data_IF_082266959979
#
_entry.id   IF_082266959979
#
_cell.length_a   1.000
_cell.length_b   1.000
_cell.length_c   1.000
_cell.angle_alpha   90.00
_cell.angle_beta   90.00
_cell.angle_gamma   90.00
#
_symmetry.space_group_name_H-M   'P 1'
#
loop_
_entity.id
_entity.type
_entity.pdbx_description
1 polymer ?
#
# COMPACT_ATOMS: atom_id res chain seq x y z
N UNK A 1 32.07 -16.04 -3.59
CA UNK A 1 31.78 -14.90 -2.39
C UNK A 1 31.51 -13.74 -3.01
N UNK A 2 30.18 -13.04 -2.51
CA UNK A 2 29.94 -12.03 -2.81
C UNK A 2 30.86 -10.91 -1.72
N UNK A 3 31.18 -9.58 -1.97
CA UNK A 3 31.63 -8.72 -0.63
C UNK A 3 30.23 -8.31 0.22
N UNK A 4 31.13 -8.23 1.93
CA UNK A 4 30.53 -7.62 2.95
C UNK A 4 29.22 -6.53 2.21
N UNK A 5 29.76 -5.38 1.66
CA UNK A 5 29.08 -4.25 1.64
C UNK A 5 28.15 -4.36 0.38
N UNK A 6 28.10 -5.52 -0.80
CA UNK A 6 27.42 -6.20 -1.74
C UNK A 6 26.12 -6.19 -1.03
N UNK A 7 26.33 -7.85 -0.55
CA UNK A 7 25.11 -8.05 0.72
C UNK A 7 24.27 -7.11 1.42
N UNK A 8 25.01 -5.87 2.15
CA UNK A 8 24.16 -5.03 2.88
C UNK A 8 23.76 -4.93 1.86
N UNK A 9 24.30 -4.20 0.54
CA UNK A 9 23.28 -3.09 -0.12
C UNK A 9 22.54 -3.64 -0.87
N UNK A 10 21.84 -5.26 -1.12
CA UNK A 10 21.09 -6.01 -1.67
C UNK A 10 20.05 -6.15 -0.09
N UNK A 11 20.61 -6.11 0.58
CA UNK A 11 19.54 -6.01 2.00
C UNK A 11 19.39 -4.79 2.05
N UNK A 12 19.37 -3.62 1.78
CA UNK A 12 19.25 -2.20 2.09
C UNK A 12 18.37 -2.17 0.97
N UNK A 13 18.58 -2.71 -0.71
CA UNK A 13 17.45 -2.54 -1.30
C UNK A 13 16.19 -2.81 -1.24
N UNK A 14 16.54 -4.31 -0.82
CA UNK A 14 14.91 -5.02 -0.02
C UNK A 14 14.29 -4.72 0.85
N UNK A 15 14.60 -4.32 1.88
CA UNK A 15 14.36 -3.23 2.65
C UNK A 15 13.57 -1.85 2.33
N UNK A 16 14.06 -1.66 1.60
CA UNK A 16 13.59 0.16 1.33
C UNK A 16 12.26 -0.10 0.42
N UNK A 17 12.71 -1.12 -0.83
CA UNK A 17 11.56 -1.29 -1.45
C UNK A 17 10.33 -2.06 -0.93
N UNK A 18 10.56 -3.01 -0.04
CA UNK A 18 9.20 -2.92 0.87
C UNK A 18 8.40 -2.27 1.47
N UNK A 19 9.61 -0.67 1.92
CA UNK A 19 9.33 0.20 3.02
C UNK A 19 7.97 0.86 2.14
N UNK A 20 8.51 0.99 0.76
CA UNK A 20 7.61 2.08 0.56
C UNK A 20 6.29 1.12 0.16
N UNK A 21 6.05 -0.15 0.03
CA UNK A 21 4.92 -1.07 0.05
C UNK A 21 4.06 -0.50 1.44
N UNK A 22 5.09 -0.91 2.34
CA UNK A 22 3.88 -0.81 3.74
C UNK A 22 3.97 0.54 4.03
N UNK A 23 4.50 1.81 3.70
CA UNK A 23 3.97 3.12 4.21
C UNK A 23 3.19 3.92 3.13
N UNK A 24 3.80 3.41 1.89
CA UNK A 24 3.08 4.49 0.60
C UNK A 24 1.86 3.53 -0.48
N UNK A 25 1.92 2.60 0.08
CA UNK A 25 1.21 1.71 -0.75
C UNK A 25 1.45 1.19 -2.73
N UNK A 26 2.76 1.80 -2.99
CA UNK A 26 3.34 2.10 -4.12
C UNK A 26 4.73 1.33 -4.51
N UNK A 27 5.22 0.58 -4.96
CA UNK A 27 6.88 0.27 -5.69
C UNK A 27 7.45 1.59 -5.13
N UNK A 28 8.39 1.87 -4.62
CA UNK A 28 9.65 2.69 -4.94
C UNK A 28 9.72 2.68 -6.35
N UNK A 29 9.95 3.99 -6.76
CA UNK A 29 10.45 4.15 -8.28
C UNK A 29 12.20 4.20 -8.33
N UNK A 30 12.42 3.83 -9.80
CA UNK A 30 14.03 3.83 -9.68
C UNK A 30 15.19 5.00 -9.22
N UNK A 31 14.29 5.62 -9.00
CA UNK A 31 15.35 7.73 -8.32
C UNK A 31 15.16 7.44 -6.61
N UNK A 32 13.75 7.44 -6.16
CA UNK A 32 13.59 7.08 -4.85
C UNK A 32 14.17 5.93 -3.93
N UNK A 33 13.97 4.79 -5.07
CA UNK A 33 14.89 3.57 -3.97
C UNK A 33 16.32 3.66 -3.99
N UNK A 34 17.26 4.67 -5.29
CA UNK A 34 18.21 4.68 -5.21
C UNK A 34 18.81 5.60 -4.15
N UNK A 35 18.14 6.79 -4.20
CA UNK A 35 18.40 7.82 -3.10
C UNK A 35 18.19 7.64 -1.77
N UNK A 36 17.07 6.58 -1.25
CA UNK A 36 17.02 5.84 -0.07
C UNK A 36 17.89 5.15 0.72
N UNK A 37 18.29 4.16 -0.45
CA UNK A 37 19.38 2.97 -0.26
C UNK A 37 20.22 3.98 -0.37
N UNK A 38 21.34 4.84 -0.77
CA UNK A 38 22.42 5.75 -0.77
C UNK A 38 22.53 6.26 0.63
N UNK A 39 21.78 6.83 0.74
CA UNK A 39 21.16 7.42 2.15
C UNK A 39 21.54 6.50 3.50
N UNK A 40 20.95 4.87 3.62
CA UNK A 40 21.50 3.99 4.46
C UNK A 40 23.14 3.38 4.02
N UNK A 41 23.47 3.19 2.71
CA UNK A 41 24.76 3.14 2.53
C UNK A 41 25.61 4.16 3.10
N UNK A 42 25.50 5.04 3.37
CA UNK A 42 26.76 6.23 4.45
C UNK A 42 26.21 6.73 4.83
N UNK A 43 25.40 6.48 5.58
CA UNK A 43 25.18 6.08 6.63
C UNK A 43 24.19 7.84 7.32
N UNK A 44 24.01 8.29 6.25
CA UNK A 44 23.28 9.61 7.08
C UNK A 44 21.78 9.56 7.12
N UNK A 45 21.14 8.42 7.23
CA UNK A 45 20.03 7.61 7.56
C UNK A 45 20.21 6.27 8.16
N UNK A 46 18.98 5.94 9.56
CA UNK A 46 19.24 4.89 9.91
C UNK A 46 17.89 4.67 9.02
N UNK A 47 17.46 2.70 9.11
CA UNK A 47 16.56 2.41 8.48
C UNK A 47 14.99 2.91 9.10
N UNK A 48 14.96 3.06 10.44
CA UNK A 48 13.79 4.10 10.99
C UNK A 48 13.19 5.30 10.36
N UNK A 49 15.25 6.08 10.09
CA UNK A 49 14.95 7.55 9.82
C UNK A 49 14.43 7.52 8.43
N UNK A 50 14.69 6.25 7.40
CA UNK A 50 13.86 6.65 6.08
C UNK A 50 12.65 6.11 6.08
N UNK A 51 11.95 5.53 7.28
CA UNK A 51 10.50 5.03 7.01
C UNK A 51 9.65 6.40 7.58
N UNK A 52 10.52 7.11 8.43
CA UNK A 52 9.84 8.67 8.95
C UNK A 52 9.88 9.26 7.59
N UNK A 53 10.70 9.41 7.07
CA UNK A 53 10.74 10.46 5.85
C UNK A 53 9.88 9.66 4.94
N UNK A 54 9.82 8.52 5.10
CA UNK A 54 8.89 8.13 3.53
C UNK A 54 7.20 8.61 4.61
N UNK A 55 7.07 8.47 5.53
CA UNK A 55 5.70 8.67 6.30
C UNK A 55 5.10 10.20 6.64
N UNK A 56 6.24 11.00 6.31
CA UNK A 56 6.09 12.52 6.72
C UNK A 56 6.37 13.26 4.90
N UNK A 57 6.96 12.59 4.29
CA UNK A 57 6.90 12.83 2.41
C UNK A 57 5.68 13.56 1.98
N UNK A 58 5.71 14.83 0.98
CA UNK A 58 5.23 15.16 0.28
C UNK A 58 3.82 14.27 -0.06
N UNK A 59 4.70 13.39 -0.54
CA UNK A 59 4.35 12.09 -1.19
C UNK A 59 3.06 11.07 -0.54
N UNK A 60 3.54 10.90 1.22
CA UNK A 60 2.46 9.97 1.81
C UNK A 60 1.12 10.99 2.10
N UNK A 61 1.40 12.52 1.98
CA UNK A 61 0.26 13.56 2.19
C UNK A 61 -0.67 13.10 0.86
N UNK A 62 0.05 13.54 -0.26
CA UNK A 62 -0.52 13.29 -1.42
C UNK A 62 -1.58 11.92 -1.70
N UNK A 63 -1.07 10.89 -1.16
CA UNK A 63 -1.48 9.37 -1.80
C UNK A 63 -2.54 9.19 -0.28
N UNK A 64 -2.35 9.99 0.57
CA UNK A 64 -3.85 9.87 1.54
C UNK A 64 -4.88 10.93 0.90
N UNK A 65 -4.73 12.53 0.28
CA UNK A 65 -6.24 12.85 -0.06
C UNK A 65 -5.85 12.24 -1.34
N UNK A 66 -5.27 11.39 -1.78
CA UNK A 66 -5.69 11.08 -3.66
C UNK A 66 -5.87 9.92 -3.60
N UNK A 67 -6.11 8.60 -2.67
CA UNK A 67 -6.08 7.02 -2.93
C UNK A 67 -6.33 6.68 -3.80
N UNK A 68 -7.12 7.64 -5.20
CA UNK A 68 -7.50 6.64 -6.22
C UNK A 68 -6.13 6.39 -7.16
N UNK A 69 -4.88 6.86 -6.76
CA UNK A 69 -3.71 7.06 -7.26
C UNK A 69 -2.88 5.34 -6.91
N UNK A 70 -3.36 4.76 -6.35
CA UNK A 70 -3.17 3.38 -5.76
C UNK A 70 -3.61 2.55 -6.30
N UNK A 71 -4.89 2.56 -7.05
CA UNK A 71 -5.58 1.25 -7.93
C UNK A 71 -5.09 0.32 -8.47
N UNK A 72 -3.61 1.53 -9.57
CA UNK A 72 -2.82 0.11 -9.87
C UNK A 72 -2.53 -1.01 -8.92
N UNK A 73 -2.18 -0.43 -7.94
CA UNK A 73 -1.49 -1.45 -7.24
C UNK A 73 -2.14 -1.86 -5.76
N UNK A 74 -3.62 -2.13 -6.00
CA UNK A 74 -4.78 -2.78 -4.82
C UNK A 74 -4.61 -3.94 -4.36
N UNK A 75 -4.83 -4.23 -6.03
CA UNK A 75 -4.49 -6.08 -5.99
C UNK A 75 -2.96 -6.66 -4.80
N UNK A 76 -2.24 -5.85 -4.72
CA UNK A 76 -1.16 -5.78 -3.77
C UNK A 76 -1.32 -5.40 -2.37
N UNK A 77 -2.24 -4.83 -1.83
CA UNK A 77 -2.60 -3.88 -1.05
C UNK A 77 -3.79 -4.39 -0.47
N UNK A 78 -4.57 -5.29 -0.99
CA UNK A 78 -5.73 -6.28 -0.33
C UNK A 78 -5.17 -6.46 0.45
N UNK A 79 -5.53 -7.01 2.01
CA UNK A 79 -6.28 -8.36 2.74
C UNK A 79 -6.65 -8.76 2.07
N UNK A 80 -6.56 -10.27 1.95
CA UNK A 80 -7.47 -11.22 1.27
C UNK A 80 -9.18 -10.53 1.46
N UNK A 81 -9.55 -10.49 0.08
CA UNK A 81 -11.42 -10.58 -0.60
C UNK A 81 -11.74 -11.47 -0.04
N UNK A 82 -12.09 -11.60 1.76
CA UNK A 82 -12.57 -12.26 2.04
C UNK A 82 -13.70 -11.61 3.06
N UNK A 83 -14.67 -10.49 2.97
CA UNK A 83 -15.72 -10.23 3.33
C UNK A 83 -16.69 -9.41 2.07
N UNK A 84 -17.16 -10.65 1.37
CA UNK A 84 -18.42 -9.85 0.57
C UNK A 84 -18.74 -9.17 -0.02
N UNK A 85 -18.49 -8.97 -1.60
CA UNK A 85 -19.05 -8.49 -3.03
C UNK A 85 -20.69 -8.06 -2.53
N UNK A 86 -20.97 -9.05 -1.66
CA UNK A 86 -22.53 -8.91 -1.32
C UNK A 86 -22.79 -8.02 0.04
N UNK A 87 -21.98 -7.45 1.15
CA UNK A 87 -22.86 -6.56 1.33
C UNK A 87 -23.32 -5.38 1.69
N UNK A 88 -23.32 -4.90 0.34
CA UNK A 88 -23.85 -3.33 0.34
C UNK A 88 -25.08 -3.56 -0.49
N UNK A 89 -26.57 -4.06 -0.20
CA UNK A 89 -27.88 -3.67 -0.62
C UNK A 89 -27.61 -2.49 0.73
N UNK A 90 -28.23 -1.56 0.33
CA UNK A 90 -28.85 -0.61 1.31
C UNK A 90 -29.94 -1.09 2.06
N UNK A 91 -30.29 -0.96 3.43
CA UNK A 91 -30.91 -1.67 4.32
C UNK A 91 -32.82 -0.92 3.21
N UNK A 92 -32.53 -0.18 2.76
CA UNK A 92 -33.92 0.60 2.33
C UNK A 92 -34.86 -0.31 1.03
N UNK A 93 -33.69 -1.47 0.49
CA UNK A 93 -34.46 -2.31 0.01
C UNK A 93 -34.48 -3.75 1.08
N UNK A 94 -34.74 -3.42 1.82
CA UNK A 94 -35.73 -5.01 2.64
C UNK A 94 -36.93 -5.23 2.50
N UNK A 95 -37.64 -3.85 2.28
CA UNK A 95 -38.92 -4.08 2.13
C UNK A 95 -40.03 -3.96 1.36
N UNK A 96 -39.10 -4.43 -0.07
CA UNK A 96 -39.81 -4.37 -1.22
C UNK A 96 -40.06 -5.68 -1.85
N UNK A 97 -39.64 -6.91 -0.86
CA UNK A 97 -39.54 -8.37 -1.03
C UNK A 97 -40.51 -9.58 -0.54
N UNK A 98 -41.14 -8.58 0.49
CA UNK A 98 -42.68 -9.23 1.77
C UNK A 98 -43.88 -8.78 0.65
N UNK A 99 -44.21 -8.34 -0.13
CA UNK A 99 -45.51 -7.49 -0.21
C UNK A 99 -45.83 -8.27 -1.71
N UNK A 100 -45.19 -8.60 -2.82
CA UNK A 100 -45.11 -9.10 -4.17
C UNK A 100 -45.14 -10.65 -4.31
N UNK A 101 -45.67 -11.48 -2.88
CA UNK A 101 -45.71 -12.97 -3.15
C UNK A 101 -47.47 -13.41 -2.14
N UNK A 102 -48.25 -12.19 -2.60
CA UNK A 102 -49.44 -12.24 -2.10
C UNK A 102 -50.92 -11.77 -3.16
N UNK A 103 -50.10 -11.76 -4.25
CA UNK A 103 -51.11 -11.05 -5.24
C UNK A 103 -51.63 -11.71 -6.47
N UNK A 104 -50.99 -12.96 -6.59
CA UNK A 104 -50.94 -14.09 -7.75
C UNK A 104 -51.38 -15.33 -7.39
N UNK A 105 -52.21 -15.47 -6.53
CA UNK A 105 -53.14 -16.89 -6.84
C UNK A 105 -54.38 -15.99 -6.52
#
# INVERSE_FOLDING_TARGET
MKSRKAERLDDDREFVHSLYFSVLGRPADPSGLASSVDALATGRRTREGVERMLRESEEARFLANHPAYLWPYAARLRPERTASRGALLPARLRNALSTLRRRLT
#
